data_IF_076425940911
#
_entry.id   IF_076425940911
#
_cell.length_a   1.000
_cell.length_b   1.000
_cell.length_c   1.000
_cell.angle_alpha   90.00
_cell.angle_beta   90.00
_cell.angle_gamma   90.00
#
_symmetry.space_group_name_H-M   'P 1'
#
loop_
_entity.id
_entity.type
_entity.pdbx_description
1 polymer ?
#
# COMPACT_ATOMS: atom_id res chain seq x y z
N UNK A 1 76.94 -40.45 -3.42
CA UNK A 1 75.66 -40.73 -2.75
C UNK A 1 74.99 -39.94 -3.62
N UNK A 2 74.34 -40.58 -4.73
CA UNK A 2 72.43 -41.29 -3.86
C UNK A 2 71.52 -39.97 -4.32
N UNK A 3 70.85 -40.28 -5.13
CA UNK A 3 69.55 -41.29 -5.45
C UNK A 3 68.00 -40.31 -5.35
N UNK A 4 67.69 -40.81 -6.48
CA UNK A 4 65.89 -40.66 -6.08
C UNK A 4 65.20 -39.71 -5.27
N UNK A 5 63.57 -39.37 -5.60
CA UNK A 5 62.30 -40.00 -6.05
C UNK A 5 61.64 -39.21 -6.28
N UNK A 6 60.49 -39.70 -6.83
CA UNK A 6 59.11 -38.95 -7.54
C UNK A 6 57.60 -39.33 -5.91
N UNK A 7 56.50 -38.82 -6.68
CA UNK A 7 55.89 -39.31 -5.84
C UNK A 7 55.24 -38.25 -4.82
N UNK A 8 53.68 -37.56 -4.54
CA UNK A 8 52.55 -38.11 -5.49
C UNK A 8 51.54 -36.69 -4.99
N UNK A 9 50.49 -36.24 -5.44
CA UNK A 9 48.91 -36.22 -5.91
C UNK A 9 48.57 -36.22 -4.41
N UNK A 10 48.31 -34.75 -4.38
CA UNK A 10 46.35 -34.71 -3.74
C UNK A 10 45.51 -33.87 -4.56
N UNK A 11 44.44 -34.12 -4.38
CA UNK A 11 43.00 -34.05 -4.99
C UNK A 11 42.08 -32.68 -4.36
N UNK A 12 41.22 -32.10 -4.85
CA UNK A 12 40.10 -31.56 -4.66
C UNK A 12 40.29 -29.75 -3.83
N UNK A 13 39.32 -28.42 -4.30
CA UNK A 13 38.16 -28.79 -4.61
C UNK A 13 37.83 -27.41 -5.23
N UNK A 14 36.51 -27.68 -6.54
CA UNK A 14 36.03 -26.26 -6.81
C UNK A 14 35.30 -25.85 -5.60
N UNK A 15 35.58 -24.00 -5.96
CA UNK A 15 34.90 -23.49 -4.65
C UNK A 15 33.48 -23.38 -4.71
N UNK A 16 32.76 -24.02 -4.28
CA UNK A 16 31.58 -23.68 -3.70
C UNK A 16 30.81 -22.19 -3.85
N UNK A 17 30.40 -21.84 -4.61
CA UNK A 17 29.52 -20.84 -4.24
C UNK A 17 28.33 -21.06 -3.81
N UNK A 18 27.80 -20.00 -2.78
CA UNK A 18 26.04 -20.33 -2.22
C UNK A 18 25.46 -20.06 -2.81
N UNK A 19 24.78 -20.23 -3.90
CA UNK A 19 23.49 -20.15 -4.40
C UNK A 19 22.84 -19.32 -3.26
N UNK A 20 22.13 -18.12 -3.13
CA UNK A 20 20.88 -17.70 -2.66
C UNK A 20 19.66 -18.02 -3.46
N UNK A 21 19.16 -18.63 -1.94
CA UNK A 21 17.60 -19.76 -2.47
C UNK A 21 17.11 -19.04 -3.75
N UNK A 22 16.51 -20.18 -4.73
CA UNK A 22 16.29 -19.76 -6.13
C UNK A 22 15.28 -18.28 -5.77
N UNK A 23 14.68 -17.49 -6.85
CA UNK A 23 13.48 -16.76 -6.67
C UNK A 23 12.60 -17.25 -6.41
N UNK A 24 11.57 -17.72 -5.36
CA UNK A 24 10.25 -18.48 -5.74
C UNK A 24 9.46 -18.63 -6.57
N UNK A 25 9.92 -20.21 -6.95
CA UNK A 25 9.10 -20.16 -7.94
C UNK A 25 7.63 -19.77 -8.30
N UNK A 26 7.12 -18.88 -8.57
CA UNK A 26 6.08 -17.83 -9.55
C UNK A 26 4.89 -19.43 -9.48
N UNK A 27 3.80 -19.76 -8.46
CA UNK A 27 2.95 -20.65 -8.72
C UNK A 27 2.58 -21.24 -10.06
N UNK A 28 2.92 -21.97 -10.53
CA UNK A 28 2.47 -22.03 -12.07
C UNK A 28 1.16 -21.92 -12.42
N UNK A 29 0.16 -22.08 -11.56
CA UNK A 29 -1.33 -21.45 -11.43
C UNK A 29 -1.85 -20.08 -11.45
N UNK A 30 -1.23 -19.46 -11.28
CA UNK A 30 -1.08 -18.13 -10.93
C UNK A 30 -1.44 -17.27 -12.75
N UNK A 31 -2.32 -17.05 -12.86
CA UNK A 31 -3.12 -16.26 -14.07
C UNK A 31 -2.60 -15.18 -13.59
N UNK A 32 -1.81 -14.32 -14.41
CA UNK A 32 -1.27 -12.67 -14.75
C UNK A 32 -1.77 -12.63 -16.06
N UNK A 33 -2.45 -11.60 -16.03
CA UNK A 33 -3.36 -10.86 -17.00
C UNK A 33 -2.77 -9.45 -16.75
N UNK A 34 -1.71 -9.03 -18.27
CA UNK A 34 -1.78 -7.65 -18.20
C UNK A 34 -2.05 -7.06 -19.25
N UNK A 35 -2.37 -5.79 -18.97
CA UNK A 35 -2.76 -4.74 -20.19
C UNK A 35 -2.15 -3.47 -20.15
N UNK A 36 -1.56 -2.76 -21.21
CA UNK A 36 -1.28 -1.19 -21.34
C UNK A 36 -2.13 -0.41 -21.12
N UNK A 37 -1.98 0.89 -20.27
CA UNK A 37 -2.94 1.79 -20.24
C UNK A 37 -2.29 2.92 -21.33
N UNK A 38 -3.11 4.01 -21.28
CA UNK A 38 -2.47 5.18 -21.40
C UNK A 38 -1.27 5.71 -20.58
N UNK A 39 -0.41 6.56 -21.56
CA UNK A 39 0.94 7.17 -20.87
C UNK A 39 1.41 6.23 -19.78
N UNK A 40 1.65 4.93 -20.94
CA UNK A 40 2.81 3.79 -20.18
C UNK A 40 2.59 2.93 -18.95
N UNK A 41 1.16 3.50 -18.36
CA UNK A 41 1.05 2.84 -17.66
C UNK A 41 0.81 1.45 -17.73
N UNK A 42 0.41 0.39 -16.90
CA UNK A 42 0.29 -1.21 -17.01
C UNK A 42 -0.45 -1.59 -15.97
N UNK A 43 -1.99 -2.03 -16.26
CA UNK A 43 -2.99 -2.60 -15.37
C UNK A 43 -2.06 -4.30 -15.03
N UNK A 44 -2.37 -5.13 -13.81
CA UNK A 44 -2.12 -6.42 -14.13
C UNK A 44 -3.16 -7.10 -13.07
N UNK A 45 -3.70 -8.18 -13.11
CA UNK A 45 -4.30 -8.93 -12.91
C UNK A 45 -3.55 -10.13 -12.56
N UNK A 46 -3.61 -10.33 -11.12
CA UNK A 46 -3.01 -12.14 -10.96
C UNK A 46 -3.71 -12.66 -9.74
N UNK A 47 -4.07 -13.92 -10.04
CA UNK A 47 -4.70 -14.92 -9.12
C UNK A 47 -3.90 -15.71 -8.37
N UNK A 48 -3.56 -15.59 -7.20
CA UNK A 48 -2.90 -16.89 -7.11
C UNK A 48 -3.43 -17.13 -5.23
N UNK A 49 -3.46 -18.19 -5.02
CA UNK A 49 -3.71 -18.87 -3.52
C UNK A 49 -4.94 -18.84 -2.97
N UNK A 50 -5.77 -18.31 -4.16
CA UNK A 50 -6.94 -17.59 -3.52
C UNK A 50 -7.42 -16.44 -3.00
N UNK A 51 -6.35 -15.93 -3.60
CA UNK A 51 -6.50 -14.10 -3.52
C UNK A 51 -6.13 -13.70 -4.92
N UNK A 52 -7.00 -12.44 -5.38
CA UNK A 52 -7.33 -12.21 -6.24
C UNK A 52 -6.39 -10.11 -5.97
N UNK A 53 -5.70 -9.94 -6.86
CA UNK A 53 -4.77 -9.21 -6.94
C UNK A 53 -4.73 -7.94 -7.87
N UNK A 54 -5.24 -6.58 -8.64
CA UNK A 54 -5.07 -6.08 -8.97
C UNK A 54 -4.40 -4.60 -8.95
N UNK A 55 -3.81 -4.35 -9.52
CA UNK A 55 -2.47 -3.69 -9.89
C UNK A 55 -2.22 -2.57 -10.64
N UNK A 56 -1.92 -1.27 -10.50
CA UNK A 56 -1.80 -0.06 -11.47
C UNK A 56 -0.59 0.19 -11.26
N UNK A 57 0.17 0.10 -12.41
CA UNK A 57 1.57 0.52 -12.19
C UNK A 57 1.94 1.90 -13.11
N UNK A 58 2.56 2.62 -12.35
CA UNK A 58 3.25 4.15 -13.20
C UNK A 58 4.15 3.45 -14.79
N UNK A 59 4.48 4.79 -15.48
CA UNK A 59 5.64 4.61 -16.28
C UNK A 59 6.48 4.31 -15.83
N UNK A 60 6.81 4.92 -14.85
CA UNK A 60 8.42 4.48 -14.31
C UNK A 60 8.56 2.94 -13.35
N UNK A 61 7.60 2.65 -13.19
CA UNK A 61 7.08 1.10 -12.53
C UNK A 61 6.33 1.30 -11.14
N UNK A 62 5.96 2.65 -10.40
CA UNK A 62 5.58 2.63 -9.37
C UNK A 62 4.31 2.27 -9.17
N UNK A 63 3.88 1.71 -8.28
CA UNK A 63 2.79 1.09 -7.28
C UNK A 63 1.57 2.28 -7.46
N UNK A 64 0.69 2.88 -8.33
CA UNK A 64 -0.21 3.82 -7.79
C UNK A 64 -1.50 2.72 -7.17
N UNK A 65 -1.59 2.60 -7.37
CA UNK A 65 -2.98 1.44 -7.25
C UNK A 65 -2.67 -0.06 -6.66
N UNK A 66 -3.74 -0.63 -5.95
CA UNK A 66 -3.45 -2.26 -5.27
C UNK A 66 -4.65 -2.62 -4.66
N UNK A 67 -5.39 -3.34 -5.73
CA UNK A 67 -6.63 -4.11 -4.85
C UNK A 67 -6.11 -5.58 -4.44
N UNK A 68 -6.20 -5.83 -3.31
CA UNK A 68 -5.94 -7.17 -2.52
C UNK A 68 -7.20 -7.77 -2.55
N UNK A 69 -7.51 -8.52 -3.08
CA UNK A 69 -9.21 -9.56 -2.57
C UNK A 69 -8.72 -10.57 -1.67
N UNK A 70 -8.82 -10.18 -0.13
CA UNK A 70 -8.24 -11.62 0.19
C UNK A 70 -9.79 -12.18 0.99
N UNK A 71 -9.81 -13.28 1.76
CA UNK A 71 -10.95 -13.79 2.33
C UNK A 71 -11.66 -13.04 3.42
N UNK A 72 -11.08 -11.92 4.17
CA UNK A 72 -11.62 -11.19 5.21
C UNK A 72 -12.23 -10.21 4.40
N UNK A 73 -11.75 -9.54 3.13
CA UNK A 73 -12.21 -8.62 2.22
C UNK A 73 -11.29 -7.86 1.62
N UNK A 74 -11.76 -7.24 0.66
CA UNK A 74 -10.73 -6.11 -0.24
C UNK A 74 -10.26 -4.88 0.48
N UNK A 75 -8.75 -5.49 0.38
CA UNK A 75 -7.61 -4.20 1.09
C UNK A 75 -7.48 -3.26 -0.24
N UNK A 76 -7.81 -2.21 0.12
CA UNK A 76 -7.55 -0.92 -1.04
C UNK A 76 -6.46 0.08 -0.66
N UNK A 77 -5.34 -0.18 -1.63
CA UNK A 77 -4.08 0.50 -1.44
C UNK A 77 -3.70 1.55 -2.37
N UNK A 78 -3.79 2.43 -1.89
CA UNK A 78 -3.15 3.72 -3.12
C UNK A 78 -1.99 4.33 -2.85
N UNK A 79 -1.12 4.27 -3.82
CA UNK A 79 -0.06 5.67 -4.33
C UNK A 79 -0.09 6.82 -5.02
N UNK A 80 -0.89 7.72 -4.91
CA UNK A 80 -0.87 8.38 -5.86
C UNK A 80 -0.25 10.31 -5.23
N UNK A 81 -0.21 10.75 -6.34
CA UNK A 81 -0.12 12.56 -6.20
C UNK A 81 -1.36 13.18 -5.23
N UNK A 82 -2.82 12.15 -5.75
CA UNK A 82 -4.22 12.80 -5.63
C UNK A 82 -5.47 11.86 -5.26
N UNK A 83 -6.04 11.75 -4.37
CA UNK A 83 -7.23 11.15 -4.15
C UNK A 83 -7.97 12.33 -4.35
N UNK A 84 -9.17 12.17 -5.14
CA UNK A 84 -10.93 12.65 -5.16
C UNK A 84 -12.16 11.50 -5.18
N UNK A 85 -12.44 11.84 -4.26
CA UNK A 85 -14.20 11.58 -4.02
C UNK A 85 -15.00 12.30 -4.25
N UNK A 86 -15.92 11.89 -5.14
CA UNK A 86 -17.25 12.73 -5.92
C UNK A 86 -18.15 11.73 -5.30
N UNK A 87 -19.31 12.22 -5.15
CA UNK A 87 -20.80 11.52 -5.24
C UNK A 87 -21.98 12.93 -5.59
N UNK A 88 -23.07 12.12 -5.92
CA UNK A 88 -24.12 13.26 -6.59
C UNK A 88 -24.77 13.12 -5.28
N UNK A 89 -24.74 11.82 -4.63
CA UNK A 89 -25.88 12.21 -3.28
C UNK A 89 -25.35 11.71 -2.16
N UNK A 90 -24.08 10.78 -2.10
CA UNK A 90 -23.65 10.31 -0.24
C UNK A 90 -22.23 9.75 -0.88
N UNK A 91 -21.44 10.37 0.50
CA UNK A 91 -20.32 9.19 0.91
C UNK A 91 -20.65 9.01 2.33
N UNK A 92 -20.80 7.83 2.24
CA UNK A 92 -21.05 6.93 3.83
C UNK A 92 -20.00 6.31 4.07
N UNK A 93 -19.10 6.20 5.64
CA UNK A 93 -17.89 5.23 5.63
C UNK A 93 -18.15 4.36 6.82
N UNK A 94 -18.43 3.41 7.26
CA UNK A 94 -18.87 2.79 8.01
C UNK A 94 -17.50 1.62 8.95
N UNK A 95 -17.13 1.79 9.70
CA UNK A 95 -15.98 0.97 9.82
C UNK A 95 -15.69 1.64 11.39
N UNK A 96 -14.39 0.53 12.44
CA UNK A 96 -13.95 0.12 13.78
C UNK A 96 -13.07 1.25 13.39
N UNK A 97 -12.54 1.82 12.71
CA UNK A 97 -11.50 3.28 13.13
C UNK A 97 -11.27 4.03 11.82
N UNK A 98 -11.76 5.29 12.03
CA UNK A 98 -11.41 6.38 10.43
C UNK A 98 -10.38 7.34 11.11
N UNK A 99 -9.03 7.03 10.60
CA UNK A 99 -7.92 8.29 10.69
C UNK A 99 -7.94 8.97 9.65
N UNK A 100 -7.52 10.04 9.82
CA UNK A 100 -7.49 10.99 9.05
C UNK A 100 -6.18 11.94 8.90
N UNK A 101 -5.21 11.92 8.19
CA UNK A 101 -3.53 12.46 8.50
C UNK A 101 -3.27 13.76 7.07
N UNK A 102 -3.32 14.94 7.66
CA UNK A 102 -2.66 15.41 6.67
C UNK A 102 -1.61 16.43 7.17
N UNK A 103 -0.57 16.42 6.23
CA UNK A 103 0.81 16.96 6.30
C UNK A 103 0.80 18.71 6.25
N UNK A 104 -0.19 19.43 5.34
CA UNK A 104 -0.02 20.99 5.18
C UNK A 104 -1.41 21.32 5.97
N UNK A 105 -2.65 20.59 5.43
CA UNK A 105 -3.94 21.05 5.68
C UNK A 105 -5.04 20.13 5.51
N UNK A 106 -6.11 19.95 7.00
CA UNK A 106 -7.14 18.53 6.55
C UNK A 106 -8.64 20.44 6.28
N UNK A 107 -9.17 20.29 5.56
CA UNK A 107 -10.21 21.53 5.62
C UNK A 107 -11.63 20.08 5.59
N UNK A 108 -12.59 20.78 6.08
CA UNK A 108 -13.85 20.15 6.26
C UNK A 108 -15.27 21.39 6.28
N UNK A 109 -15.44 21.25 4.97
CA UNK A 109 -16.64 22.25 4.71
C UNK A 109 -18.10 21.87 4.16
N UNK A 110 -19.15 22.63 4.58
CA UNK A 110 -20.50 21.87 3.98
C UNK A 110 -21.17 23.47 3.93
N UNK A 111 -22.09 23.36 2.94
CA UNK A 111 -22.60 24.88 2.50
C UNK A 111 -24.29 24.87 3.18
N UNK A 112 -24.26 23.14 4.45
CA UNK A 112 -25.67 23.44 5.36
C UNK A 112 -24.66 23.19 6.46
N UNK A 113 -24.79 22.28 7.18
CA UNK A 113 -24.69 22.25 8.63
C UNK A 113 -23.87 21.13 8.61
N UNK A 114 -22.72 21.39 9.51
CA UNK A 114 -21.72 20.50 9.63
C UNK A 114 -22.06 20.05 11.30
N UNK A 115 -22.07 18.58 11.07
CA UNK A 115 -22.02 18.15 12.73
C UNK A 115 -21.03 17.12 12.91
N UNK A 116 -20.50 17.40 14.46
CA UNK A 116 -19.45 16.22 15.12
C UNK A 116 -20.26 15.67 15.87
N UNK A 117 -20.59 14.63 16.25
CA UNK A 117 -21.13 13.79 17.64
C UNK A 117 -20.22 12.55 17.71
N UNK A 118 -20.01 12.88 19.07
CA UNK A 118 -18.80 11.15 19.82
C UNK A 118 -20.07 10.95 21.26
N UNK A 119 -19.75 9.56 21.20
CA UNK A 119 -20.68 9.06 22.66
C UNK A 119 -19.87 9.51 23.37
N UNK A 120 -19.09 9.36 23.36
CA UNK A 120 -17.70 10.16 24.80
C UNK A 120 -17.16 11.14 24.58
N UNK A 121 -15.85 11.03 25.12
CA UNK A 121 -15.09 12.52 24.46
C UNK A 121 -14.95 13.21 22.97
N UNK A 122 -15.11 14.54 22.79
CA UNK A 122 -14.72 14.95 21.77
C UNK A 122 -13.55 15.89 22.44
N UNK A 123 -12.27 15.83 21.86
CA UNK A 123 -10.87 16.54 22.42
C UNK A 123 -10.65 17.49 20.60
N UNK A 124 -10.55 18.90 21.07
CA UNK A 124 -9.97 19.79 19.76
C UNK A 124 -8.57 20.08 20.55
N UNK A 125 -7.60 19.93 20.07
CA UNK A 125 -6.14 20.32 20.50
C UNK A 125 -5.43 21.36 19.60
N UNK A 126 -4.88 22.25 19.81
CA UNK A 126 -3.79 22.81 19.15
C UNK A 126 -2.96 23.60 19.95
N UNK A 127 -1.39 23.50 19.16
CA UNK A 127 -0.23 24.33 19.45
C UNK A 127 -1.00 25.79 19.27
N UNK A 128 -1.75 26.11 18.50
CA UNK A 128 -1.72 27.81 18.16
C UNK A 128 -2.61 28.10 18.60
N UNK A 129 -3.90 28.71 18.04
CA UNK A 129 -5.17 29.34 18.31
C UNK A 129 -6.43 27.85 18.04
N UNK A 130 -7.42 28.33 18.67
CA UNK A 130 -8.58 27.31 18.53
C UNK A 130 -9.74 28.90 18.57
N UNK A 131 -9.92 29.50 17.01
CA UNK A 131 -11.53 30.18 17.24
C UNK A 131 -12.45 29.56 16.99
N UNK A 132 -13.21 29.65 17.65
CA UNK A 132 -14.71 29.81 17.32
C UNK A 132 -15.61 30.60 17.47
N UNK A 133 -16.28 31.28 16.05
CA UNK A 133 -17.01 31.88 16.14
C UNK A 133 -18.54 31.75 15.50
N UNK A 134 -19.51 32.33 15.74
CA UNK A 134 -21.12 31.62 15.65
C UNK A 134 -21.45 33.00 16.30
N UNK A 135 -22.85 33.00 15.74
CA UNK A 135 -24.07 34.06 16.63
C UNK A 135 -24.25 34.04 17.83
N UNK A 136 -24.26 32.63 18.13
CA UNK A 136 -23.94 32.03 19.61
C UNK A 136 -23.57 30.67 19.51
N UNK A 137 -22.40 30.24 21.27
CA UNK A 137 -22.29 29.10 21.59
C UNK A 137 -22.53 28.98 22.59
N UNK A 138 -23.08 27.72 22.61
CA UNK A 138 -23.46 27.17 23.83
C UNK A 138 -22.36 26.07 24.24
N UNK A 139 -22.02 26.47 25.66
CA UNK A 139 -21.38 26.16 26.44
C UNK A 139 -22.22 25.19 27.69
N UNK A 140 -21.84 23.86 27.82
CA UNK A 140 -22.87 23.00 28.79
C UNK A 140 -21.91 22.45 30.02
#
# INVERSE_FOLDING_TARGET
MTAREALAVDAADPVDTPEGPPPTALDPAARAQQLPLQHGRRLSLASSGGDDLVEVRGAGGALELRIRLTPEGPVLQMDSLKLSLKAAESVEVDCAQFSVRARDALTLASEGALGVQAGGDARVEAQGEVRVAGTMIYLN
#
